data_IF_793481023071
#
_entry.id   IF_793481023071
#
_cell.length_a   1.000
_cell.length_b   1.000
_cell.length_c   1.000
_cell.angle_alpha   90.00
_cell.angle_beta   90.00
_cell.angle_gamma   90.00
#
_symmetry.space_group_name_H-M   'P 1'
#
loop_
_entity.id
_entity.type
_entity.pdbx_description
1 polymer ?
#
# COMPACT_ATOMS: atom_id res chain seq x y z
N UNK A 1 -16.41 -0.25 -5.69
CA UNK A 1 -15.35 0.22 -6.09
C UNK A 1 -14.24 0.07 -5.77
N UNK A 2 -13.00 -0.10 -6.33
CA UNK A 2 -11.51 -0.22 -6.24
C UNK A 2 -11.35 0.85 -5.35
N UNK A 3 -10.16 1.03 -4.28
CA UNK A 3 -9.38 1.70 -3.51
C UNK A 3 -7.96 1.70 -3.65
N UNK A 4 -6.87 2.74 -3.70
CA UNK A 4 -5.79 3.12 -3.36
C UNK A 4 -5.16 1.74 -2.53
N UNK A 5 -4.08 1.56 -3.02
CA UNK A 5 -3.19 0.62 -2.44
C UNK A 5 -4.38 -1.33 -1.94
N UNK A 6 -5.49 -1.23 -2.94
CA UNK A 6 -5.81 -2.31 -2.96
C UNK A 6 -5.33 -3.00 -3.48
N UNK A 7 -5.13 -4.76 -2.91
CA UNK A 7 -4.50 -5.51 -4.11
C UNK A 7 -5.27 -6.65 -4.20
N UNK A 8 -5.03 -7.11 -6.01
CA UNK A 8 -6.26 -7.93 -6.62
C UNK A 8 -5.08 -8.98 -7.00
N UNK A 9 -5.26 -10.46 -6.50
CA UNK A 9 -4.92 -11.44 -6.96
C UNK A 9 -5.70 -11.70 -8.49
N UNK A 10 -5.20 -12.00 -9.07
CA UNK A 10 -5.78 -13.08 -10.85
C UNK A 10 -5.76 -14.24 -11.09
N UNK A 11 -6.86 -14.84 -12.36
CA UNK A 11 -6.68 -15.85 -12.66
C UNK A 11 -5.43 -16.23 -13.02
N UNK A 12 -4.36 -17.98 -13.13
CA UNK A 12 -2.85 -18.10 -13.61
C UNK A 12 -3.42 -17.81 -15.03
N UNK A 13 -4.23 -18.19 -15.69
CA UNK A 13 -4.41 -17.94 -16.74
C UNK A 13 -4.14 -16.66 -17.73
N UNK A 14 -4.34 -15.58 -17.26
CA UNK A 14 -4.15 -13.89 -17.00
C UNK A 14 -2.64 -13.95 -16.86
N UNK A 15 -2.41 -14.42 -15.53
CA UNK A 15 -0.65 -14.43 -15.00
C UNK A 15 0.13 -14.85 -15.93
N UNK A 16 -0.19 -16.03 -16.11
CA UNK A 16 0.86 -16.65 -17.45
C UNK A 16 1.17 -15.44 -18.28
N UNK A 17 0.01 -14.80 -18.67
CA UNK A 17 0.15 -13.90 -20.09
C UNK A 17 1.13 -12.48 -19.42
N UNK A 18 1.10 -12.42 -18.45
CA UNK A 18 1.86 -11.27 -18.31
C UNK A 18 3.56 -12.12 -17.93
N UNK A 19 3.47 -13.02 -17.45
CA UNK A 19 4.92 -13.92 -17.39
C UNK A 19 5.47 -14.20 -18.70
N UNK A 20 4.76 -14.56 -19.95
CA UNK A 20 4.92 -14.53 -21.38
C UNK A 20 6.07 -13.12 -22.10
N UNK A 21 4.77 -11.75 -21.47
CA UNK A 21 5.72 -10.81 -22.04
C UNK A 21 6.92 -10.36 -22.00
N UNK A 22 6.96 -10.72 -20.13
CA UNK A 22 8.18 -9.87 -19.68
C UNK A 22 9.63 -11.19 -20.44
N UNK A 23 9.42 -11.94 -20.89
CA UNK A 23 10.92 -12.72 -21.76
C UNK A 23 11.46 -13.18 -20.67
N UNK A 24 11.16 -13.57 -19.83
CA UNK A 24 12.55 -13.91 -18.07
C UNK A 24 12.60 -15.71 -18.76
N UNK A 25 13.71 -16.48 -19.46
CA UNK A 25 14.42 -17.27 -19.21
C UNK A 25 14.54 -18.26 -17.77
N UNK A 26 14.86 -17.51 -16.63
CA UNK A 26 14.76 -18.30 -15.36
C UNK A 26 13.23 -18.85 -14.78
N UNK A 27 13.32 -19.36 -14.02
CA UNK A 27 12.05 -19.94 -13.55
C UNK A 27 12.46 -20.17 -12.11
N UNK A 28 12.79 -18.97 -11.31
CA UNK A 28 12.79 -19.16 -9.57
C UNK A 28 11.89 -19.18 -9.06
N UNK A 29 11.77 -19.26 -7.40
CA UNK A 29 10.26 -19.29 -6.87
C UNK A 29 9.01 -18.32 -7.11
N UNK A 30 9.74 -16.79 -7.25
CA UNK A 30 8.71 -15.81 -7.30
C UNK A 30 7.86 -16.17 -8.74
N UNK A 31 8.95 -16.31 -9.97
CA UNK A 31 8.09 -16.33 -11.07
C UNK A 31 7.01 -17.72 -11.42
N UNK A 32 7.40 -18.15 -10.50
CA UNK A 32 6.71 -19.66 -10.35
C UNK A 32 5.10 -19.39 -9.58
N UNK A 33 5.18 -18.67 -8.75
CA UNK A 33 3.92 -18.02 -7.82
C UNK A 33 3.66 -17.14 -8.99
N UNK A 34 4.07 -16.16 -9.39
CA UNK A 34 3.68 -15.26 -10.35
C UNK A 34 2.44 -15.87 -11.40
N UNK A 35 3.55 -16.97 -12.36
CA UNK A 35 2.23 -18.14 -13.03
C UNK A 35 1.01 -18.64 -12.58
N UNK A 36 1.66 -19.24 -11.07
CA UNK A 36 0.14 -19.73 -10.58
C UNK A 36 -1.18 -18.47 -10.19
N UNK A 37 -0.45 -17.20 -10.08
CA UNK A 37 -1.53 -16.08 -10.22
C UNK A 37 -1.44 -15.88 -8.44
N UNK A 38 -0.51 -16.03 -7.87
CA UNK A 38 -0.07 -16.30 -6.07
C UNK A 38 0.19 -14.79 -5.88
N UNK A 39 0.85 -13.95 -6.98
CA UNK A 39 1.27 -12.57 -6.63
C UNK A 39 0.53 -11.43 -6.73
N UNK A 40 0.04 -10.71 -5.83
CA UNK A 40 -0.91 -9.73 -6.24
C UNK A 40 -0.71 -8.59 -7.00
N UNK A 41 -1.31 -7.88 -7.93
CA UNK A 41 -1.12 -6.57 -8.80
C UNK A 41 -1.84 -5.64 -7.69
N UNK A 42 -0.71 -4.89 -7.66
CA UNK A 42 -1.31 -2.79 -7.06
C UNK A 42 -2.14 -2.68 -7.98
N UNK A 43 -3.95 -2.22 -7.26
CA UNK A 43 -4.88 -1.18 -8.17
C UNK A 43 -3.65 0.02 -8.30
N UNK A 44 -4.21 0.77 -8.97
CA UNK A 44 -2.99 2.00 -9.94
C UNK A 44 -4.07 2.48 -10.89
N UNK A 45 -3.83 3.80 -10.98
CA UNK A 45 -4.57 4.41 -12.24
C UNK A 45 -4.45 4.12 -13.37
N UNK A 46 -5.24 4.12 -14.65
CA UNK A 46 -5.25 3.85 -16.02
C UNK A 46 -3.88 5.02 -16.67
N UNK A 47 -2.70 4.59 -17.58
CA UNK A 47 -2.16 5.12 -18.16
C UNK A 47 -3.13 5.87 -19.54
N UNK A 48 -2.73 6.84 -20.16
CA UNK A 48 -3.56 6.81 -21.48
C UNK A 48 -3.13 6.01 -22.28
N UNK A 49 -4.57 6.01 -23.11
CA UNK A 49 -4.89 5.28 -23.91
C UNK A 49 -5.69 3.76 -23.18
N UNK A 50 -5.29 3.27 -22.25
CA UNK A 50 -5.70 2.24 -21.61
C UNK A 50 -7.24 2.42 -21.15
N UNK A 51 -7.83 1.19 -21.43
CA UNK A 51 -9.24 0.94 -21.51
C UNK A 51 -9.82 1.19 -20.15
N UNK A 52 -10.70 2.12 -19.80
CA UNK A 52 -11.34 2.64 -18.49
C UNK A 52 -12.57 1.48 -18.62
N UNK A 53 -12.69 -0.25 -18.95
CA UNK A 53 -13.62 -0.80 -18.75
C UNK A 53 -12.94 -2.05 -18.39
N UNK A 54 -11.47 -1.90 -17.78
CA UNK A 54 -10.40 -2.48 -17.50
C UNK A 54 -9.86 -2.54 -16.31
N UNK A 55 -9.42 -3.02 -15.06
CA UNK A 55 -8.82 -2.60 -14.29
C UNK A 55 -7.17 -2.70 -14.27
N UNK A 56 -6.61 -1.50 -14.00
CA UNK A 56 -4.92 -1.01 -14.12
C UNK A 56 -4.27 -1.74 -12.70
N UNK A 57 -3.92 -2.75 -13.36
CA UNK A 57 -3.03 -3.13 -12.29
C UNK A 57 -1.66 -2.90 -12.24
N UNK A 58 -0.72 -2.98 -11.30
CA UNK A 58 0.38 -2.72 -11.31
C UNK A 58 1.80 -3.76 -10.04
N UNK A 59 2.02 -4.96 -10.94
CA UNK A 59 2.98 -5.86 -10.74
C UNK A 59 4.28 -5.28 -10.14
N UNK A 60 4.75 -5.56 -9.22
CA UNK A 60 5.79 -5.16 -8.20
C UNK A 60 6.68 -6.58 -7.89
N UNK A 61 7.97 -7.11 -8.41
CA UNK A 61 8.23 -8.32 -8.06
C UNK A 61 9.55 -8.16 -6.91
N UNK A 62 9.60 -9.67 -6.47
CA UNK A 62 10.52 -9.38 -5.03
C UNK A 62 12.02 -9.06 -5.24
N UNK A 63 12.49 -9.44 -6.56
CA UNK A 63 13.84 -9.35 -7.11
C UNK A 63 14.13 -8.25 -7.35
N UNK A 64 15.10 -7.48 -6.69
CA UNK A 64 16.16 -5.98 -7.19
C UNK A 64 17.15 -6.31 -8.24
N UNK A 65 17.17 -5.65 -9.66
CA UNK A 65 18.06 -5.71 -10.63
C UNK A 65 18.48 -3.79 -10.08
N UNK A 66 19.91 -3.78 -10.03
CA UNK A 66 20.75 -3.12 -9.71
C UNK A 66 20.27 -2.13 -8.59
N UNK A 67 19.73 -2.97 -7.71
CA UNK A 67 18.93 -2.23 -6.82
C UNK A 67 17.90 -1.78 -6.51
N UNK A 68 17.14 -1.85 -7.82
CA UNK A 68 15.63 -1.12 -8.63
C UNK A 68 14.66 -2.47 -8.35
N UNK A 69 13.16 -2.67 -7.62
CA UNK A 69 12.41 -3.52 -7.69
C UNK A 69 12.22 -3.76 -9.41
N UNK A 70 11.37 -4.70 -9.98
CA UNK A 70 11.39 -4.43 -11.24
C UNK A 70 9.18 -4.75 -11.27
N UNK A 71 9.36 -3.45 -12.51
CA UNK A 71 7.70 -3.33 -12.31
C UNK A 71 6.92 -3.91 -13.67
N UNK A 72 6.10 -4.25 -13.66
CA UNK A 72 5.02 -4.05 -14.48
C UNK A 72 3.82 -3.18 -14.61
N UNK A 73 3.43 -2.58 -15.45
CA UNK A 73 1.80 -1.81 -15.75
C UNK A 73 0.82 -3.08 -16.66
N UNK A 74 -0.14 -3.03 -16.21
CA UNK A 74 -1.25 -4.00 -17.12
C UNK A 74 -2.76 -3.64 -16.94
N UNK A 75 -3.44 -3.77 -17.91
CA UNK A 75 -5.04 -4.09 -17.63
C UNK A 75 -5.25 -5.58 -17.72
N UNK A 76 -6.60 -5.41 -16.56
CA UNK A 76 -7.27 -6.80 -17.19
C UNK A 76 -8.90 -6.69 -16.94
N UNK A 77 -9.46 -7.90 -16.90
CA UNK A 77 -10.99 -7.97 -16.89
C UNK A 77 -11.13 -8.08 -15.39
N UNK A 78 -12.20 -7.26 -15.64
CA UNK A 78 -12.79 -7.91 -14.21
C UNK A 78 -13.43 -9.08 -13.57
N UNK A 79 -13.80 -10.37 -15.05
CA UNK A 79 -13.80 -11.35 -14.68
C UNK A 79 -12.74 -12.13 -14.35
N UNK A 80 -11.10 -11.63 -14.15
CA UNK A 80 -9.92 -12.07 -14.40
C UNK A 80 -9.60 -11.85 -12.60
N UNK A 81 -9.93 -11.43 -12.15
CA UNK A 81 -9.90 -11.12 -10.65
C UNK A 81 -10.35 -12.04 -9.92
N UNK A 82 -9.55 -12.58 -9.37
CA UNK A 82 -9.99 -13.70 -8.19
C UNK A 82 -9.82 -13.27 -7.13
N UNK A 83 -9.82 -12.67 -6.62
CA UNK A 83 -9.60 -12.05 -4.78
C UNK A 83 -9.36 -10.39 -4.77
N UNK A 84 -9.98 -9.67 -4.12
CA UNK A 84 -9.33 -8.58 -3.27
C UNK A 84 -9.45 -8.64 -1.96
N UNK A 85 -7.80 -7.87 -1.84
CA UNK A 85 -7.12 -7.70 -0.29
C UNK A 85 -7.07 -6.40 0.34
N UNK A 86 -8.06 -6.06 1.18
CA UNK A 86 -7.80 -4.74 1.59
C UNK A 86 -6.58 -4.57 2.59
N UNK A 87 -5.66 -3.06 2.61
CA UNK A 87 -4.76 -2.87 3.02
C UNK A 87 -4.87 -3.39 5.00
N UNK A 88 -6.77 -3.24 5.20
CA UNK A 88 -7.17 -3.81 7.06
C UNK A 88 -6.72 -4.76 6.78
N UNK A 89 -7.28 -5.62 6.20
CA UNK A 89 -7.28 -6.89 6.07
C UNK A 89 -6.50 -7.72 6.14
N UNK A 90 -4.88 -7.02 5.29
CA UNK A 90 -3.19 -7.60 5.00
C UNK A 90 -3.07 -7.40 6.08
N UNK A 91 -3.09 -6.02 6.81
CA UNK A 91 -2.22 -5.49 8.26
C UNK A 91 -3.03 -6.83 9.61
N UNK A 92 -3.92 -7.20 9.56
CA UNK A 92 -4.36 -8.63 10.21
C UNK A 92 -3.86 -9.82 9.91
N UNK A 93 -3.24 -10.28 9.30
CA UNK A 93 -2.60 -11.36 9.01
C UNK A 93 -1.51 -11.78 9.90
N UNK A 94 -1.10 -13.25 9.79
CA UNK A 94 0.31 -13.65 10.22
C UNK A 94 1.16 -12.90 9.84
N UNK A 95 2.35 -12.79 10.45
CA UNK A 95 3.53 -12.91 9.43
C UNK A 95 4.77 -12.98 10.43
N UNK A 96 6.11 -13.07 9.82
CA UNK A 96 7.67 -13.02 10.42
C UNK A 96 7.93 -11.68 10.94
N UNK A 97 8.12 -11.83 12.05
CA UNK A 97 9.31 -10.11 12.21
C UNK A 97 10.44 -10.09 11.66
N UNK A 98 10.74 -10.63 10.61
CA UNK A 98 12.04 -10.46 9.63
C UNK A 98 12.77 -9.33 9.77
N UNK A 99 12.24 -7.84 10.06
CA UNK A 99 12.76 -6.74 9.25
C UNK A 99 12.48 -5.48 10.17
N UNK A 100 12.65 -4.69 10.42
CA UNK A 100 12.64 -3.18 11.02
C UNK A 100 11.45 -3.00 10.86
N UNK A 101 10.86 -2.96 9.49
CA UNK A 101 9.18 -2.38 9.19
C UNK A 101 8.40 -3.36 9.56
N UNK A 102 8.35 -5.19 9.56
CA UNK A 102 7.70 -5.91 10.10
C UNK A 102 7.46 -5.85 11.55
N UNK A 103 8.34 -5.88 12.36
CA UNK A 103 8.80 -5.41 14.07
C UNK A 103 7.63 -4.12 14.31
N UNK A 104 8.02 -3.21 13.60
CA UNK A 104 7.19 -1.73 13.58
C UNK A 104 6.06 -1.85 13.49
N UNK A 105 5.56 -2.52 12.39
CA UNK A 105 4.01 -2.75 12.04
C UNK A 105 3.37 -4.00 13.16
N UNK A 106 3.62 -4.93 13.82
CA UNK A 106 3.73 -5.73 15.02
C UNK A 106 3.39 -4.53 16.20
N UNK A 107 4.66 -3.84 16.30
CA UNK A 107 4.63 -2.93 17.71
C UNK A 107 3.45 -1.75 17.24
N UNK A 108 3.05 -0.95 15.88
CA UNK A 108 2.15 -0.15 15.78
C UNK A 108 0.37 -1.09 15.79
N UNK A 109 0.01 -1.79 15.38
CA UNK A 109 -1.15 -2.87 15.78
C UNK A 109 -1.22 -2.59 17.00
N UNK A 110 -0.47 -3.03 18.33
CA UNK A 110 -0.69 -3.30 19.40
C UNK A 110 -1.05 -1.63 20.04
N UNK A 111 0.10 -0.75 19.65
CA UNK A 111 -0.57 0.74 19.76
C UNK A 111 -1.91 1.62 19.42
N UNK A 112 -1.90 1.36 18.78
CA UNK A 112 -3.12 2.03 17.45
C UNK A 112 -4.34 1.40 18.03
N UNK A 113 -4.54 -0.28 18.31
CA UNK A 113 -5.31 -0.68 19.43
C UNK A 113 -5.76 0.24 20.19
N UNK A 114 -4.96 1.05 20.89
CA UNK A 114 -5.14 1.36 22.38
C UNK A 114 -5.62 3.07 21.97
N UNK A 115 -5.52 3.52 20.65
CA UNK A 115 -6.03 4.38 20.49
C UNK A 115 -7.49 4.55 19.39
N UNK A 116 -8.04 3.55 19.57
CA UNK A 116 -8.87 3.19 18.58
C UNK A 116 -8.96 2.98 17.27
N UNK A 117 -7.64 3.34 16.61
CA UNK A 117 -7.38 3.64 15.15
C UNK A 117 -6.89 2.20 14.75
N UNK A 118 -7.30 2.29 13.49
CA UNK A 118 -7.23 0.36 12.86
C UNK A 118 -6.48 0.90 11.63
N UNK A 119 -5.45 0.00 11.92
CA UNK A 119 -4.16 0.51 10.60
C UNK A 119 -4.40 -0.38 8.95
N UNK A 120 -4.74 0.25 8.44
CA UNK A 120 -4.27 -1.03 7.08
C UNK A 120 -2.55 -0.44 6.70
N UNK A 121 -1.74 -1.95 5.96
CA UNK A 121 -0.50 -1.87 5.86
C UNK A 121 -0.62 -1.66 4.14
N UNK A 122 0.23 -1.57 3.73
CA UNK A 122 0.48 -0.93 1.97
C UNK A 122 1.87 -1.26 1.82
N UNK A 123 2.53 -1.29 0.56
CA UNK A 123 3.77 -1.42 0.32
C UNK A 123 4.45 -2.48 0.49
N UNK A 124 5.59 -2.28 0.64
CA UNK A 124 6.55 -3.14 0.07
C UNK A 124 6.18 -4.29 1.61
N UNK A 125 5.50 -4.17 2.74
CA UNK A 125 5.50 -4.99 3.92
C UNK A 125 3.77 -5.55 3.26
N UNK A 126 3.10 -5.18 2.98
CA UNK A 126 1.86 -5.44 2.01
C UNK A 126 2.02 -6.90 1.36
N UNK A 127 3.04 -6.40 0.45
CA UNK A 127 3.35 -7.14 -0.30
C UNK A 127 4.10 -8.54 -0.18
N UNK A 128 4.84 -8.73 0.63
CA UNK A 128 6.08 -9.64 1.39
C UNK A 128 4.51 -10.48 2.29
N UNK A 129 3.14 -9.81 2.82
CA UNK A 129 2.54 -10.69 4.06
C UNK A 129 2.10 -11.81 3.22
N UNK A 130 1.58 -10.89 2.08
CA UNK A 130 0.34 -11.44 0.70
C UNK A 130 0.89 -12.73 0.01
N UNK A 131 2.29 -12.56 0.10
CA UNK A 131 3.10 -13.49 -1.15
C UNK A 131 4.03 -14.13 -0.50
N UNK A 132 4.46 -14.38 1.18
CA UNK A 132 5.07 -14.95 1.33
C UNK A 132 7.21 -14.72 1.23
N UNK A 133 7.30 -13.87 0.08
CA UNK A 133 8.79 -13.42 -0.50
C UNK A 133 8.79 -12.31 0.20
N UNK A 134 10.58 -12.10 -0.12
CA UNK A 134 11.29 -11.14 0.82
C UNK A 134 10.75 -9.68 -0.57
N UNK A 135 9.79 -8.89 0.26
CA UNK A 135 10.26 -7.40 -0.45
C UNK A 135 10.65 -6.65 0.63
N UNK A 136 10.55 -6.54 1.61
CA UNK A 136 11.26 -5.77 2.89
C UNK A 136 12.47 -6.24 2.79
N UNK A 137 13.49 -4.81 3.40
CA UNK A 137 15.37 -5.34 4.26
C UNK A 137 15.49 -4.15 4.87
N UNK A 138 16.48 -4.27 5.52
CA UNK A 138 16.49 -3.55 6.99
C UNK A 138 16.70 -1.99 6.96
N UNK A 139 16.36 -1.59 5.20
CA UNK A 139 16.10 -0.05 5.32
C UNK A 139 14.73 0.24 4.27
N UNK A 140 13.99 -0.94 4.27
CA UNK A 140 12.56 -0.68 4.03
C UNK A 140 11.75 0.56 5.51
N UNK A 141 11.08 1.73 4.88
CA UNK A 141 10.27 2.36 5.89
C UNK A 141 8.88 1.09 5.63
N UNK A 142 7.50 1.86 6.32
CA UNK A 142 6.80 0.88 6.94
C UNK A 142 5.62 1.26 6.08
N UNK A 143 5.05 1.72 5.29
CA UNK A 143 3.32 2.07 4.68
C UNK A 143 2.53 2.35 4.81
N UNK A 144 1.47 2.76 5.92
CA UNK A 144 0.01 2.93 6.25
C UNK A 144 -0.88 3.66 5.72
N UNK A 145 -2.17 2.71 5.89
CA UNK A 145 -3.27 3.80 5.36
C UNK A 145 -4.25 3.92 6.67
N UNK A 146 -4.95 5.07 7.42
CA UNK A 146 -6.15 4.56 8.35
C UNK A 146 -7.17 5.93 7.76
N UNK A 147 -8.36 5.50 8.43
CA UNK A 147 -9.74 5.93 8.07
C UNK A 147 -9.35 7.58 8.67
N UNK A 148 -9.90 8.77 8.30
CA UNK A 148 -10.35 9.72 8.85
C UNK A 148 -10.87 9.64 10.69
N UNK A 149 -10.06 10.02 11.66
CA UNK A 149 -10.51 10.54 12.86
C UNK A 149 -10.24 12.43 13.06
N UNK A 150 -11.11 12.17 14.29
CA UNK A 150 -11.25 13.52 15.11
C UNK A 150 -9.63 13.79 14.93
N UNK A 151 -9.61 15.83 14.59
CA UNK A 151 -8.15 16.30 14.92
C UNK A 151 -7.40 15.83 15.99
N UNK A 152 -7.77 15.97 17.00
CA UNK A 152 -7.43 15.26 18.82
C UNK A 152 -6.68 14.12 18.55
N UNK A 153 -7.15 12.86 17.88
CA UNK A 153 -6.89 11.72 17.57
C UNK A 153 -5.82 11.56 16.85
N UNK A 154 -6.02 12.06 15.69
CA UNK A 154 -5.18 12.14 14.65
C UNK A 154 -3.71 13.02 15.05
N UNK A 155 -3.69 13.45 16.45
CA UNK A 155 -2.60 14.28 16.83
C UNK A 155 -1.81 13.32 17.68
N UNK A 156 -2.92 11.78 18.55
CA UNK A 156 -2.32 11.18 19.28
C UNK A 156 -1.52 10.02 18.50
N UNK A 157 -2.41 9.86 17.02
CA UNK A 157 -1.56 8.56 15.85
C UNK A 157 -0.80 9.13 15.60
N UNK A 158 -0.16 10.47 15.33
CA UNK A 158 0.82 11.01 14.84
C UNK A 158 2.19 11.34 15.73
N UNK A 159 1.68 11.39 17.27
CA UNK A 159 2.72 11.46 18.34
C UNK A 159 2.79 9.67 18.77
N UNK A 160 2.28 9.02 18.69
CA UNK A 160 2.76 7.34 18.33
C UNK A 160 3.84 7.46 17.41
N UNK A 161 2.95 7.37 16.18
CA UNK A 161 4.27 7.03 15.35
C UNK A 161 5.71 7.89 15.78
N UNK A 162 5.84 8.99 15.91
CA UNK A 162 7.00 9.82 15.91
C UNK A 162 7.95 8.65 17.00
N UNK A 163 7.14 8.13 17.95
CA UNK A 163 7.73 6.98 19.35
C UNK A 163 7.98 6.18 18.52
N UNK A 164 7.30 5.51 17.95
CA UNK A 164 7.46 4.37 17.28
C UNK A 164 8.58 4.19 16.05
N UNK A 165 8.52 5.27 15.55
CA UNK A 165 10.23 5.57 14.61
C UNK A 165 11.25 5.83 15.38
N UNK A 166 11.33 6.14 16.66
CA UNK A 166 12.64 6.49 17.08
C UNK A 166 12.75 5.10 17.86
N UNK A 167 11.68 4.33 17.86
CA UNK A 167 12.21 2.99 19.00
C UNK A 167 12.63 1.94 18.20
N UNK A 168 11.84 2.27 16.75
CA UNK A 168 11.99 1.03 15.66
C UNK A 168 13.35 1.95 14.23
N UNK A 169 13.55 2.58 14.68
CA UNK A 169 14.25 3.22 13.66
C UNK A 169 13.89 2.95 12.16
N UNK A 170 12.71 3.11 12.18
CA UNK A 170 12.14 2.91 10.52
C UNK A 170 11.32 3.83 10.57
N UNK A 171 11.48 4.62 9.49
CA UNK A 171 10.35 5.44 8.49
C UNK A 171 8.66 4.63 8.52
N UNK A 172 8.24 5.30 9.14
CA UNK A 172 6.44 5.07 8.83
C UNK A 172 6.04 6.43 8.17
N UNK A 173 5.35 6.07 6.53
CA UNK A 173 4.71 7.24 6.05
C UNK A 173 3.04 6.43 6.18
N UNK A 174 1.98 7.24 6.75
CA UNK A 174 0.92 7.41 6.95
C UNK A 174 0.20 7.96 6.24
N UNK A 175 -0.97 7.33 5.15
CA UNK A 175 -2.00 7.90 4.41
C UNK A 175 -3.01 8.23 5.24
N UNK A 176 -3.83 9.41 5.64
CA UNK A 176 -5.55 9.30 5.64
C UNK A 176 -6.00 9.45 4.76
N UNK A 177 -7.12 8.50 5.02
CA UNK A 177 -8.06 8.28 4.05
C UNK A 177 -9.06 9.38 3.96
N UNK A 178 -9.09 10.28 3.59
CA UNK A 178 -9.89 11.45 4.01
C UNK A 178 -11.59 11.66 3.11
N UNK A 179 -12.61 11.79 3.25
CA UNK A 179 -14.14 11.63 2.80
C UNK A 179 -14.42 12.49 1.65
N UNK A 180 -13.01 13.33 1.19
CA UNK A 180 -12.83 13.32 -0.09
C UNK A 180 -12.99 12.46 -1.49
N UNK A 181 -12.40 11.48 -0.95
CA UNK A 181 -12.06 10.17 -1.44
C UNK A 181 -10.56 10.22 -1.74
N UNK A 182 -9.57 11.33 -1.38
CA UNK A 182 -7.96 11.72 -1.07
C UNK A 182 -7.67 11.06 0.01
N UNK A 183 -6.45 10.19 -0.18
CA UNK A 183 -5.57 9.72 0.59
C UNK A 183 -4.63 11.54 0.84
N UNK A 184 -4.59 11.34 2.18
CA UNK A 184 -3.19 12.53 2.61
C UNK A 184 -2.44 12.31 3.97
N UNK A 185 -1.31 12.49 3.25
CA UNK A 185 -0.46 12.23 4.12
C UNK A 185 -0.14 12.80 5.50
N UNK A 186 -0.15 12.10 7.18
CA UNK A 186 -0.65 12.33 8.44
C UNK A 186 0.36 13.26 8.72
N UNK A 187 1.93 13.35 8.07
CA UNK A 187 2.73 14.15 8.94
C UNK A 187 2.72 15.54 8.14
N UNK A 188 2.50 15.20 6.55
CA UNK A 188 2.02 16.80 6.04
C UNK A 188 0.83 17.27 6.52
N UNK A 189 -0.42 16.76 6.78
CA UNK A 189 -1.38 17.47 7.30
C UNK A 189 -1.11 17.89 8.79
N UNK A 190 0.07 17.26 10.02
CA UNK A 190 0.71 17.64 11.22
C UNK A 190 1.67 18.84 11.39
N UNK A 191 2.09 18.79 10.07
CA UNK A 191 3.50 20.41 10.29
C UNK A 191 3.47 21.03 9.17
N UNK A 192 2.59 20.92 7.83
CA UNK A 192 2.47 21.67 6.61
C UNK A 192 1.51 22.90 7.17
N UNK A 193 2.16 23.88 6.73
CA UNK A 193 0.68 25.36 6.88
C UNK A 193 0.21 25.43 5.70
N UNK A 194 -0.91 25.94 5.19
CA UNK A 194 -1.38 26.68 3.98
C UNK A 194 -2.17 25.09 3.06
N UNK A 195 -1.03 24.62 1.85
CA UNK A 195 -1.76 23.62 1.27
C UNK A 195 -1.03 22.54 1.30
N UNK A 196 -2.09 21.66 1.24
CA UNK A 196 -1.49 19.52 1.45
C UNK A 196 -1.71 19.07 -0.03
N UNK A 197 -0.93 18.17 0.02
CA UNK A 197 -1.27 17.13 -1.25
C UNK A 197 -2.03 15.84 -0.83
N UNK A 198 -3.13 16.08 -2.03
CA UNK A 198 -3.71 14.75 -1.85
C UNK A 198 -3.57 13.77 -2.96
N UNK A 199 -4.19 13.06 -2.62
CA UNK A 199 -3.80 11.52 -3.96
C UNK A 199 -5.20 10.61 -4.21
N UNK A 200 -5.58 10.46 -5.23
CA UNK A 200 -6.82 9.83 -5.53
C UNK A 200 -6.34 8.56 -6.53
N UNK A 201 -7.19 7.63 -6.69
CA UNK A 201 -6.55 7.12 -8.35
C UNK A 201 -6.75 7.65 -9.02
N UNK A 202 -7.29 8.98 -9.37
CA UNK A 202 -7.77 9.81 -10.84
C UNK A 202 -6.82 10.53 -10.67
N UNK A 203 -6.38 11.45 -9.79
CA UNK A 203 -5.45 12.68 -9.79
C UNK A 203 -4.55 12.94 -8.51
N UNK A 204 -3.91 13.63 -8.35
CA UNK A 204 -3.39 14.68 -7.49
C UNK A 204 -3.84 15.96 -7.17
N UNK A 205 -4.35 16.90 -6.38
CA UNK A 205 -4.77 17.97 -6.05
C UNK A 205 -3.90 18.43 -4.41
N UNK A 206 -3.79 19.96 -4.50
CA UNK A 206 -3.73 20.72 -3.55
C UNK A 206 -4.62 21.03 -2.94
N UNK A 207 -4.87 20.90 -1.47
CA UNK A 207 -6.47 21.26 -0.68
C UNK A 207 -5.59 22.03 0.06
N UNK A 208 -6.38 23.05 0.93
CA UNK A 208 -6.59 24.34 1.70
C UNK A 208 -6.27 23.17 3.25
N UNK A 209 -5.06 23.36 4.14
CA UNK A 209 -5.66 22.73 5.31
C UNK A 209 -6.88 23.10 5.65
N UNK A 210 -6.96 24.67 6.00
CA UNK A 210 -8.18 24.69 6.71
C UNK A 210 -9.87 24.51 6.35
N UNK A 211 -9.27 24.25 5.00
CA UNK A 211 -10.82 23.60 4.66
C UNK A 211 -10.79 21.79 4.74
N UNK A 212 -9.89 21.42 5.01
CA UNK A 212 -9.26 19.66 5.64
C UNK A 212 -9.77 19.99 7.14
N UNK A 213 -9.55 20.94 7.60
CA UNK A 213 -10.11 21.01 9.32
C UNK A 213 -11.54 20.61 9.12
N UNK A 214 -11.76 21.78 8.82
CA UNK A 214 -13.19 22.18 8.40
C UNK A 214 -14.55 20.54 8.43
N UNK A 215 -13.63 19.81 7.46
CA UNK A 215 -14.20 18.75 7.12
C UNK A 215 -13.92 17.48 7.77
N UNK A 216 -12.87 18.04 8.84
CA UNK A 216 -12.42 16.42 9.62
C UNK A 216 -13.05 16.73 11.48
N UNK A 217 -14.28 17.65 10.97
CA UNK A 217 -15.06 18.13 12.38
C UNK A 217 -15.99 17.40 12.66
#
# INVERSE_FOLDING_TARGET
MFQRHDLLQISAPVAQRIFTQWQTSTRGSWQQALVAGELPGIVRRHLEGESQSEIALGFSFPERINGQRQRVAITVLPEDVVCLLTPFEIAQREFSLRTPALQTLADLRDRFHLLNCTPGVWGSTALEIVSGFHYTDCQSDLDIVIDIHPVEQLRDVYQCLLQLEQTHHTRIDVEVRWPTGYGINLKEFMTTQGQILGKSLNDVRLFDKQALFAAAI
#
